data_IF_730548116576
#
_entry.id   IF_730548116576
#
_cell.length_a   1.000
_cell.length_b   1.000
_cell.length_c   1.000
_cell.angle_alpha   90.00
_cell.angle_beta   90.00
_cell.angle_gamma   90.00
#
_symmetry.space_group_name_H-M   'P 1'
#
loop_
_entity.id
_entity.type
_entity.pdbx_description
1 polymer ?
#
# COMPACT_ATOMS: atom_id res chain seq x y z
N UNK A 1 -13.45 -4.68 -3.42
CA UNK A 1 -13.95 -6.09 -2.78
C UNK A 1 -13.34 -6.78 -1.35
N UNK A 2 -12.21 -7.17 -1.60
CA UNK A 2 -11.39 -7.96 -0.35
C UNK A 2 -11.81 -7.38 0.59
N UNK A 3 -11.72 -5.95 1.35
CA UNK A 3 -12.20 -5.66 2.18
C UNK A 3 -13.27 -6.07 2.56
N UNK A 4 -14.43 -6.41 2.47
CA UNK A 4 -16.20 -6.62 3.00
C UNK A 4 -15.51 -8.20 3.18
N UNK A 5 -14.54 -9.02 2.96
CA UNK A 5 -13.94 -10.05 3.91
C UNK A 5 -13.54 -10.12 5.34
N UNK A 6 -12.79 -9.18 5.72
CA UNK A 6 -11.89 -8.69 6.80
C UNK A 6 -12.98 -7.79 7.54
N UNK A 7 -13.81 -6.58 7.26
CA UNK A 7 -14.59 -5.44 7.73
C UNK A 7 -16.23 -6.14 8.00
N UNK A 8 -16.75 -6.02 9.11
CA UNK A 8 -17.75 -6.12 9.65
C UNK A 8 -17.64 -4.62 10.80
N UNK A 9 -19.18 -4.82 11.41
CA UNK A 9 -19.39 -4.07 12.27
C UNK A 9 -18.44 -3.71 13.62
N UNK A 10 -18.05 -2.99 13.84
CA UNK A 10 -16.49 -2.84 14.83
C UNK A 10 -15.68 -2.94 13.98
N UNK A 11 -15.09 -3.53 13.15
CA UNK A 11 -13.79 -3.12 12.33
C UNK A 11 -13.07 -2.22 12.72
N UNK A 12 -11.83 -2.35 12.87
CA UNK A 12 -10.55 -1.79 12.54
C UNK A 12 -9.88 -1.66 11.18
N UNK A 13 -9.76 -0.80 10.49
CA UNK A 13 -9.18 -0.67 8.94
C UNK A 13 -7.88 0.54 8.83
N UNK A 14 -6.82 -0.20 8.45
CA UNK A 14 -5.56 0.96 8.46
C UNK A 14 -5.06 0.93 7.14
N UNK A 15 -5.23 2.51 6.58
CA UNK A 15 -4.19 2.36 5.01
C UNK A 15 -3.11 3.10 5.26
N UNK A 16 -1.57 2.39 5.19
CA UNK A 16 -0.36 3.26 5.45
C UNK A 16 -0.24 3.81 4.07
N UNK A 17 0.24 4.78 4.11
CA UNK A 17 0.85 6.16 3.38
C UNK A 17 -0.67 6.28 2.13
N UNK A 18 -1.29 6.83 3.36
CA UNK A 18 -3.05 6.83 2.06
C UNK A 18 -3.14 7.90 1.63
N UNK A 19 -2.04 9.00 1.41
CA UNK A 19 -1.68 10.33 0.69
C UNK A 19 -3.22 10.95 1.02
N UNK A 20 -4.14 11.03 -0.24
CA UNK A 20 -4.68 11.75 -0.38
C UNK A 20 -6.04 11.17 0.91
N UNK A 21 -6.18 10.08 0.82
CA UNK A 21 -6.78 9.65 1.61
C UNK A 21 -8.17 8.84 0.25
N UNK A 22 -7.74 8.78 -1.15
CA UNK A 22 -9.09 8.41 -1.91
C UNK A 22 -9.18 6.61 -1.87
N UNK A 23 -7.96 5.89 -1.54
CA UNK A 23 -8.58 4.62 -1.61
C UNK A 23 -9.36 4.22 -0.33
N UNK A 24 -8.91 4.99 1.01
CA UNK A 24 -9.66 4.49 2.22
C UNK A 24 -11.37 5.11 2.47
N UNK A 25 -11.56 6.08 1.37
CA UNK A 25 -13.18 6.91 1.06
C UNK A 25 -13.44 5.60 0.24
N UNK A 26 -12.95 5.05 -0.84
CA UNK A 26 -13.04 3.89 -1.54
C UNK A 26 -14.07 2.70 -0.53
N UNK A 27 -12.89 2.29 0.09
CA UNK A 27 -13.50 1.40 1.23
C UNK A 27 -14.10 1.30 1.82
N UNK A 28 -14.00 2.63 2.64
CA UNK A 28 -15.62 3.04 3.62
C UNK A 28 -16.82 2.99 2.47
N UNK A 29 -17.19 3.62 1.61
CA UNK A 29 -18.16 4.15 0.58
C UNK A 29 -18.12 2.79 0.22
N UNK A 30 -17.32 1.64 -0.09
CA UNK A 30 -18.04 -0.09 -0.54
C UNK A 30 -18.98 -0.76 0.19
N UNK A 31 -17.70 -0.51 1.65
CA UNK A 31 -18.80 -1.26 2.86
C UNK A 31 -19.82 -1.01 3.16
N UNK A 32 -20.10 0.38 3.22
CA UNK A 32 -21.25 0.76 3.68
C UNK A 32 -22.18 0.79 4.99
N UNK A 33 -20.84 0.95 5.98
CA UNK A 33 -20.98 0.35 7.46
C UNK A 33 -20.10 1.63 8.34
N UNK A 34 -21.10 2.31 8.68
CA UNK A 34 -20.50 3.67 9.35
C UNK A 34 -19.94 3.41 11.03
N UNK A 35 -19.73 1.54 11.48
CA UNK A 35 -19.74 0.83 12.25
C UNK A 35 -18.30 0.78 12.59
N UNK A 36 -17.97 0.67 11.16
CA UNK A 36 -16.17 0.37 10.57
C UNK A 36 -15.43 1.81 10.99
N UNK A 37 -14.40 1.24 11.72
CA UNK A 37 -13.43 2.53 11.82
C UNK A 37 -11.89 2.51 11.18
N UNK A 38 -12.11 3.91 10.33
CA UNK A 38 -10.43 3.58 9.42
C UNK A 38 -9.67 4.83 9.82
N UNK A 39 -8.72 4.22 9.67
CA UNK A 39 -7.48 5.02 9.68
C UNK A 39 -6.22 5.27 8.83
N UNK A 40 -6.32 6.33 8.70
CA UNK A 40 -4.87 6.27 7.23
C UNK A 40 -4.35 7.13 7.84
N UNK A 41 -3.02 7.10 7.52
CA UNK A 41 -1.75 7.15 8.30
C UNK A 41 -0.83 7.85 6.65
N UNK A 42 -0.37 9.37 7.06
CA UNK A 42 0.29 9.84 6.13
C UNK A 42 1.38 10.61 7.02
N UNK A 43 2.84 10.55 6.50
CA UNK A 43 3.72 10.95 6.55
C UNK A 43 3.78 12.58 5.87
N UNK A 44 3.29 13.01 5.04
CA UNK A 44 3.58 14.18 4.56
C UNK A 44 2.32 14.82 4.86
N UNK A 45 2.58 15.97 5.26
CA UNK A 45 2.25 17.33 6.16
C UNK A 45 0.74 17.51 4.70
N UNK A 46 1.34 17.80 3.58
CA UNK A 46 1.03 18.73 2.81
C UNK A 46 -0.29 17.53 2.03
N UNK A 47 -0.29 16.12 1.73
CA UNK A 47 -0.78 15.19 1.57
C UNK A 47 -1.84 14.79 2.84
N UNK A 48 -1.56 14.85 4.08
CA UNK A 48 -2.18 14.78 5.14
C UNK A 48 -3.43 15.94 5.33
N UNK A 49 -2.85 17.57 5.26
CA UNK A 49 -3.64 18.33 5.13
C UNK A 49 -5.11 18.59 3.98
N UNK A 50 -4.82 17.39 2.69
CA UNK A 50 -5.40 17.66 1.47
C UNK A 50 -6.90 16.35 2.17
N UNK A 51 -6.35 15.51 2.05
CA UNK A 51 -7.05 13.93 2.73
C UNK A 51 -8.17 14.97 4.12
N UNK A 52 -7.57 14.93 4.84
CA UNK A 52 -7.99 15.83 6.34
C UNK A 52 -9.63 17.09 6.17
N UNK A 53 -8.73 17.41 4.86
CA UNK A 53 -9.99 18.73 4.37
C UNK A 53 -10.74 18.44 3.11
N UNK A 54 -10.51 17.16 2.53
CA UNK A 54 -11.29 16.64 1.45
C UNK A 54 -12.48 15.66 1.92
N UNK A 55 -11.71 14.73 2.79
CA UNK A 55 -12.72 13.74 3.59
C UNK A 55 -13.38 14.10 5.18
N UNK A 56 -14.84 14.26 5.12
CA UNK A 56 -15.45 14.67 6.46
C UNK A 56 -15.79 13.23 6.92
N UNK A 57 -15.87 12.52 7.24
CA UNK A 57 -16.42 11.39 7.22
C UNK A 57 -16.38 10.92 8.85
N UNK A 58 -17.02 10.50 9.72
CA UNK A 58 -16.95 10.49 11.11
C UNK A 58 -15.99 9.22 11.86
N UNK A 59 -16.32 8.25 10.85
CA UNK A 59 -15.67 7.23 11.10
C UNK A 59 -14.33 6.72 10.20
N UNK A 60 -14.00 7.84 9.79
CA UNK A 60 -12.31 8.10 8.83
C UNK A 60 -11.86 9.23 9.92
N UNK A 61 -10.15 8.76 10.12
CA UNK A 61 -9.65 9.29 11.11
C UNK A 61 -8.12 9.60 10.19
N UNK A 62 -7.57 10.41 9.87
CA UNK A 62 -6.24 10.23 9.52
C UNK A 62 -5.29 10.71 10.87
N UNK A 63 -3.95 10.30 10.56
CA UNK A 63 -2.61 10.59 11.08
C UNK A 63 -1.63 11.04 10.42
N UNK A 64 -0.92 12.68 11.04
CA UNK A 64 0.18 12.55 10.21
C UNK A 64 1.26 12.36 11.02
N UNK A 65 1.66 10.96 10.26
CA UNK A 65 2.78 10.13 11.15
C UNK A 65 3.73 9.56 10.24
N UNK A 66 4.68 8.68 10.27
CA UNK A 66 5.37 7.71 9.52
C UNK A 66 4.79 7.04 9.99
N UNK A 67 4.60 5.18 9.31
CA UNK A 67 4.81 4.48 10.37
C UNK A 67 5.57 3.50 11.06
N UNK A 68 6.70 3.98 10.99
CA UNK A 68 7.88 4.05 11.97
C UNK A 68 7.70 4.23 13.02
N UNK A 69 7.15 5.81 13.13
CA UNK A 69 6.99 6.49 14.36
C UNK A 69 5.27 6.22 15.08
N UNK A 70 4.57 5.12 14.75
CA UNK A 70 3.28 5.09 15.33
C UNK A 70 3.25 3.32 15.47
N UNK A 71 2.71 3.34 16.86
CA UNK A 71 2.14 2.13 17.05
C UNK A 71 0.46 1.63 16.54
N UNK A 72 0.11 0.36 16.36
CA UNK A 72 -0.93 0.23 15.28
C UNK A 72 -1.81 -0.17 16.90
N UNK A 73 -2.86 -0.54 16.92
CA UNK A 73 -3.84 -1.03 17.63
C UNK A 73 -4.57 -2.23 16.73
N UNK A 74 -4.59 -3.67 17.63
CA UNK A 74 -5.13 -4.82 16.98
C UNK A 74 -6.47 -4.40 16.00
N UNK A 75 -6.46 -4.59 14.45
CA UNK A 75 -6.87 -4.74 13.16
C UNK A 75 -7.58 -5.64 12.60
N UNK A 76 -8.38 -5.38 12.00
CA UNK A 76 -9.23 -6.71 11.17
C UNK A 76 -8.34 -6.34 9.57
N UNK A 77 -7.87 -5.02 9.48
CA UNK A 77 -7.38 -5.30 8.04
C UNK A 77 -6.25 -3.75 7.48
N UNK A 78 -5.01 -4.37 7.36
CA UNK A 78 -4.59 -2.88 6.78
C UNK A 78 -3.88 -3.66 5.56
N UNK A 79 -3.96 -2.07 4.79
CA UNK A 79 -3.58 -1.83 3.71
C UNK A 79 -2.61 -1.12 3.34
N UNK A 80 -1.38 -1.76 2.41
CA UNK A 80 -0.17 -1.08 2.34
C UNK A 80 -0.46 -0.87 0.56
N UNK A 81 -0.52 0.11 -0.02
CA UNK A 81 -1.01 0.63 -1.24
C UNK A 81 0.10 1.83 -2.06
N UNK A 82 1.14 0.76 -2.40
CA UNK A 82 2.72 1.51 -3.18
C UNK A 82 3.41 2.29 -2.52
N UNK A 83 3.05 1.79 -0.99
CA UNK A 83 3.79 2.74 -0.03
C UNK A 83 5.28 2.22 0.77
N UNK A 84 5.49 1.14 0.83
CA UNK A 84 6.99 0.48 1.48
C UNK A 84 7.44 0.39 0.73
N UNK A 85 7.43 0.80 -0.55
CA UNK A 85 8.80 0.79 -1.53
C UNK A 85 9.62 2.36 -1.09
N UNK A 86 9.17 2.97 -0.43
CA UNK A 86 9.74 4.49 0.10
C UNK A 86 10.07 4.40 1.32
N UNK A 87 10.15 3.51 1.80
CA UNK A 87 10.79 3.00 4.01
C UNK A 87 12.10 1.69 3.14
N UNK A 88 12.91 2.89 4.24
CA UNK A 88 14.69 2.35 3.82
C UNK A 88 14.32 0.62 3.56
N UNK A 89 15.23 0.18 3.57
CA UNK A 89 14.97 -1.60 3.20
C UNK A 89 15.71 -2.16 4.44
N UNK A 90 16.34 -1.75 5.27
CA UNK A 90 16.53 -1.90 6.97
C UNK A 90 15.19 -1.93 7.53
N UNK A 91 14.71 -0.95 7.20
CA UNK A 91 13.82 -0.50 8.26
C UNK A 91 11.91 -1.55 7.82
N UNK A 92 12.25 -2.24 6.51
CA UNK A 92 11.20 -2.79 5.98
C UNK A 92 10.24 -3.94 6.81
N UNK A 93 11.39 -4.68 7.36
CA UNK A 93 11.42 -5.91 8.13
C UNK A 93 10.68 -5.53 9.44
N UNK A 94 11.17 -4.83 9.92
CA UNK A 94 10.24 -3.90 11.84
C UNK A 94 9.32 -3.53 10.98
N UNK A 95 9.10 -3.00 10.18
CA UNK A 95 7.60 -1.96 9.58
C UNK A 95 6.71 -3.47 9.89
N UNK A 96 6.95 -4.33 8.51
CA UNK A 96 5.96 -5.56 8.30
C UNK A 96 5.84 -6.34 9.60
N UNK A 97 6.71 -6.64 10.87
CA UNK A 97 6.34 -6.98 11.78
C UNK A 97 5.42 -6.42 12.62
N UNK A 98 5.65 -4.63 12.30
CA UNK A 98 4.48 -4.13 13.77
C UNK A 98 3.37 -4.54 12.80
N UNK A 99 3.33 -4.73 11.60
CA UNK A 99 2.22 -4.34 10.76
C UNK A 99 1.62 -5.74 11.33
N UNK A 100 2.51 -7.25 10.71
CA UNK A 100 1.95 -8.52 11.63
C UNK A 100 1.62 -8.51 13.34
N UNK A 101 2.08 -7.93 13.64
CA UNK A 101 1.78 -8.25 14.94
C UNK A 101 0.80 -7.23 15.52
N UNK A 102 -0.04 -6.54 14.77
CA UNK A 102 -1.32 -5.34 14.60
C UNK A 102 -2.36 -6.14 14.13
N UNK A 103 -2.45 -7.54 13.20
CA UNK A 103 -3.55 -8.19 12.49
C UNK A 103 -3.72 -8.59 13.71
N UNK A 104 -5.38 -9.02 13.23
CA UNK A 104 -6.34 -9.95 14.62
C UNK A 104 -6.17 -11.24 13.64
N UNK A 105 -5.93 -12.29 14.75
CA UNK A 105 -6.35 -13.82 14.22
C UNK A 105 -7.62 -13.69 13.36
N UNK A 106 -7.42 -14.48 12.13
CA UNK A 106 -8.21 -14.62 10.95
C UNK A 106 -8.24 -12.61 10.04
N UNK A 107 -7.58 -12.27 10.61
CA UNK A 107 -6.99 -10.50 9.48
C UNK A 107 -6.66 -10.70 8.39
N UNK A 108 -6.68 -9.38 7.67
CA UNK A 108 -5.65 -9.35 6.44
C UNK A 108 -4.95 -8.33 6.38
N UNK A 109 -3.66 -8.68 5.65
CA UNK A 109 -2.92 -7.40 5.09
C UNK A 109 -3.55 -7.51 3.83
N UNK A 110 -3.60 -6.26 2.97
CA UNK A 110 -3.09 -6.47 1.62
C UNK A 110 -1.89 -5.62 0.88
N UNK A 111 -1.10 -5.58 0.68
CA UNK A 111 -0.07 -5.33 0.05
C UNK A 111 0.04 -5.04 -1.27
N UNK A 112 0.45 -4.18 -2.11
CA UNK A 112 0.56 -3.93 -3.31
C UNK A 112 2.34 -3.15 -3.33
N UNK A 113 2.48 -3.37 -3.96
CA UNK A 113 4.48 -2.91 -4.20
C UNK A 113 4.75 -2.92 -5.90
N UNK A 114 5.36 -2.11 -6.38
CA UNK A 114 6.38 -2.16 -7.68
C UNK A 114 7.16 -3.04 -7.59
N UNK A 115 7.60 -4.19 -8.44
CA UNK A 115 9.00 -5.23 -8.18
C UNK A 115 9.30 -4.51 -9.20
N UNK A 116 10.97 -5.17 -9.32
CA UNK A 116 12.13 -5.54 -10.52
C UNK A 116 11.74 -6.56 -10.76
N UNK A 117 12.58 -6.62 -12.06
CA UNK A 117 12.66 -8.18 -12.48
C UNK A 117 13.94 -8.01 -12.42
N UNK A 118 14.32 -9.46 -12.08
CA UNK A 118 15.54 -9.85 -11.84
C UNK A 118 16.68 -10.36 -13.03
N UNK A 119 15.94 -10.52 -13.88
CA UNK A 119 16.69 -9.72 -15.29
C UNK A 119 16.63 -8.69 -16.61
N UNK A 120 17.53 -8.11 -16.49
CA UNK A 120 17.74 -6.09 -16.73
C UNK A 120 17.13 -5.97 -17.76
N UNK A 121 17.61 -6.99 -19.29
CA UNK A 121 16.75 -6.58 -20.06
C UNK A 121 15.44 -6.81 -20.41
N UNK A 122 14.51 -7.63 -19.12
CA UNK A 122 12.94 -8.06 -18.86
C UNK A 122 12.24 -6.88 -18.06
N UNK A 123 13.16 -6.03 -17.33
CA UNK A 123 13.14 -5.29 -16.61
C UNK A 123 12.73 -3.92 -17.08
N UNK A 124 14.13 -4.00 -18.09
CA UNK A 124 14.01 -2.90 -19.05
C UNK A 124 12.88 -2.45 -20.17
N UNK A 125 12.41 -3.58 -20.64
CA UNK A 125 11.16 -3.84 -21.93
C UNK A 125 10.18 -3.35 -20.90
N UNK A 126 9.48 -4.02 -19.83
CA UNK A 126 8.81 -3.96 -19.17
C UNK A 126 8.35 -2.24 -18.60
N UNK A 127 9.58 -1.72 -17.78
CA UNK A 127 9.78 -0.09 -17.53
C UNK A 127 9.23 0.56 -18.66
N UNK A 128 9.93 0.38 -19.94
CA UNK A 128 9.31 1.24 -21.32
C UNK A 128 7.93 0.90 -21.51
N UNK A 129 7.48 -0.51 -21.76
CA UNK A 129 6.42 -0.24 -21.83
C UNK A 129 5.18 0.22 -20.98
N UNK A 130 5.13 0.26 -19.67
CA UNK A 130 4.75 1.01 -18.61
C UNK A 130 4.55 2.44 -18.81
N UNK A 131 6.28 3.27 -19.33
CA UNK A 131 6.25 4.50 -19.25
C UNK A 131 5.71 5.61 -20.74
N UNK A 132 6.26 4.47 -21.53
CA UNK A 132 5.95 4.81 -22.56
C UNK A 132 4.68 4.41 -23.79
N UNK A 133 4.29 3.31 -23.68
CA UNK A 133 3.01 2.65 -24.19
C UNK A 133 1.88 2.79 -23.28
N UNK A 134 2.20 2.39 -22.01
CA UNK A 134 1.06 2.52 -21.48
C UNK A 134 0.67 4.05 -20.79
N UNK A 135 1.12 4.50 -19.61
CA UNK A 135 1.15 5.81 -20.00
C UNK A 135 1.14 7.17 -20.72
N UNK A 136 1.21 6.81 -22.15
CA UNK A 136 0.60 7.38 -23.00
C UNK A 136 -0.84 7.49 -24.00
N UNK A 137 -1.07 5.95 -24.01
CA UNK A 137 -2.15 5.31 -24.21
C UNK A 137 -3.38 6.09 -22.89
N UNK A 138 -2.72 6.37 -21.71
CA UNK A 138 -3.51 7.47 -20.96
C UNK A 138 -3.47 8.88 -21.43
N UNK A 139 -2.72 9.32 -22.39
CA UNK A 139 -3.09 11.19 -22.61
C UNK A 139 -2.06 11.72 -21.70
N UNK A 140 -1.18 11.02 -20.43
CA UNK A 140 0.14 11.11 -19.80
C UNK A 140 1.44 12.45 -21.09
N UNK A 141 1.75 13.32 -20.93
CA UNK A 141 2.24 14.33 -21.37
C UNK A 141 3.87 13.93 -21.47
N UNK A 142 4.85 13.08 -22.29
CA UNK A 142 5.57 12.78 -22.41
C UNK A 142 7.12 13.06 -20.85
N UNK A 143 6.68 14.69 -20.87
CA UNK A 143 7.91 15.13 -19.93
C UNK A 143 7.63 15.01 -18.75
N UNK A 144 6.09 15.19 -18.56
CA UNK A 144 5.76 14.54 -16.83
C UNK A 144 6.17 13.30 -16.76
N UNK A 145 6.15 12.41 -17.47
CA UNK A 145 6.31 10.78 -17.08
C UNK A 145 7.84 11.23 -17.10
N UNK A 146 9.06 11.72 -17.85
CA UNK A 146 9.99 12.10 -17.48
C UNK A 146 10.10 12.38 -15.91
N UNK A 147 10.13 13.28 -15.77
CA UNK A 147 9.96 14.37 -14.79
C UNK A 147 9.46 13.26 -13.20
N UNK A 148 8.49 12.76 -13.53
CA UNK A 148 8.13 11.79 -12.31
C UNK A 148 8.74 10.46 -12.40
N UNK A 149 9.25 9.97 -13.42
CA UNK A 149 10.65 9.07 -13.28
C UNK A 149 11.62 9.33 -12.46
N UNK A 150 12.24 10.45 -13.39
CA UNK A 150 13.63 11.18 -12.14
C UNK A 150 12.99 11.45 -11.06
N UNK A 151 11.98 12.07 -10.59
CA UNK A 151 11.85 12.35 -9.37
C UNK A 151 11.79 11.45 -8.25
N UNK A 152 11.37 9.77 -8.41
CA UNK A 152 11.96 8.62 -8.06
C UNK A 152 13.36 7.80 -7.41
N UNK A 153 14.19 8.45 -8.58
CA UNK A 153 15.36 8.04 -8.70
C UNK A 153 16.04 8.27 -6.79
N UNK A 154 16.32 7.11 -6.31
CA UNK A 154 16.93 6.52 -5.16
C UNK A 154 16.11 7.06 -4.37
N UNK A 155 14.90 7.58 -4.75
CA UNK A 155 13.63 7.58 -3.23
C UNK A 155 13.04 6.21 -3.33
N UNK A 156 12.91 5.77 -4.31
CA UNK A 156 12.26 4.51 -4.31
C UNK A 156 12.94 3.19 -4.58
N UNK A 157 12.97 2.09 -3.70
CA UNK A 157 13.44 1.11 -3.11
C UNK A 157 13.22 -0.05 -3.36
N UNK A 158 13.19 -0.48 -4.47
CA UNK A 158 12.98 -2.22 -4.81
C UNK A 158 12.48 -3.33 -4.39
N UNK A 159 12.18 -3.87 -4.30
CA UNK A 159 12.60 -5.16 -4.05
C UNK A 159 12.02 -6.51 -5.70
N UNK A 160 12.86 -6.88 -5.55
CA UNK A 160 11.78 -8.46 -6.96
C UNK A 160 11.47 -9.08 -5.88
N UNK A 161 10.01 -9.49 -7.35
CA UNK A 161 8.28 -10.58 -5.90
C UNK A 161 9.26 -11.41 -5.26
N UNK A 162 10.40 -12.09 -5.63
CA UNK A 162 11.09 -13.26 -4.52
C UNK A 162 11.45 -13.09 -3.60
N UNK A 163 12.22 -11.19 -3.36
CA UNK A 163 12.21 -11.06 -1.76
C UNK A 163 11.51 -10.24 -1.12
N UNK A 164 10.38 -9.74 -2.08
CA UNK A 164 8.73 -9.59 -1.24
C UNK A 164 8.51 -11.02 -0.43
N UNK A 165 8.46 -12.07 -1.25
CA UNK A 165 7.55 -13.13 -0.88
C UNK A 165 8.63 -13.35 0.48
N UNK A 166 9.54 -14.16 0.18
CA UNK A 166 10.80 -13.94 1.07
C UNK A 166 10.72 -13.58 2.39
N UNK A 167 10.32 -11.97 2.46
CA UNK A 167 10.50 -11.05 2.94
C UNK A 167 8.95 -11.16 4.44
N UNK A 168 8.00 -11.74 3.70
CA UNK A 168 6.13 -11.84 3.96
C UNK A 168 6.58 -13.35 4.60
N UNK A 169 7.48 -14.33 4.50
CA UNK A 169 7.43 -15.58 4.81
C UNK A 169 8.16 -15.67 6.52
N UNK A 170 8.86 -14.39 6.43
CA UNK A 170 9.33 -14.26 7.61
C UNK A 170 8.64 -14.42 8.70
N UNK A 171 7.08 -14.05 8.74
CA UNK A 171 5.98 -13.81 9.38
C UNK A 171 4.94 -15.22 9.21
N UNK A 172 4.86 -15.45 10.41
CA UNK A 172 3.78 -16.71 10.39
C UNK A 172 2.20 -16.40 9.94
N UNK A 173 2.00 -15.78 8.74
CA UNK A 173 0.64 -15.63 8.01
C UNK A 173 0.56 -16.99 7.71
N UNK A 174 -0.74 -17.55 7.99
CA UNK A 174 -1.51 -18.93 7.70
C UNK A 174 -1.42 -18.83 5.78
N UNK A 175 -1.60 -17.47 5.36
CA UNK A 175 -1.65 -17.89 4.14
C UNK A 175 -0.69 -16.35 3.43
N UNK A 176 -0.14 -16.75 2.10
CA UNK A 176 0.70 -15.34 1.47
C UNK A 176 0.09 -15.86 -0.31
N UNK A 177 -0.67 -15.18 -0.46
CA UNK A 177 -0.92 -15.19 -2.13
C UNK A 177 -0.93 -13.96 -2.89
N UNK A 178 -0.09 -14.46 -4.32
CA UNK A 178 -0.09 -13.22 -4.97
C UNK A 178 -2.11 -12.97 -5.79
N UNK A 179 -1.99 -11.92 -5.52
CA UNK A 179 -3.94 -11.77 -5.80
C UNK A 179 -3.85 -10.93 -7.18
N UNK A 180 -2.75 -10.52 -7.42
CA UNK A 180 -2.82 -9.18 -9.31
C UNK A 180 -1.64 -9.31 -9.09
N UNK A 181 -1.25 -9.22 -10.58
CA UNK A 181 0.35 -9.08 -11.29
C UNK A 181 -0.21 -8.46 -12.63
N UNK A 182 0.32 -7.11 -13.14
CA UNK A 182 0.31 -6.72 -14.22
C UNK A 182 2.13 -5.86 -14.36
N UNK A 183 2.60 -6.53 -15.07
CA UNK A 183 3.88 -6.06 -15.48
C UNK A 183 4.98 -6.16 -13.76
N UNK A 184 5.28 -4.58 -13.25
CA UNK A 184 6.32 -4.74 -12.32
C UNK A 184 5.59 -4.29 -11.02
N UNK A 185 3.86 -4.59 -10.83
CA UNK A 185 2.73 -4.33 -10.16
C UNK A 185 2.31 -5.28 -10.09
N UNK A 186 2.67 -5.81 -8.24
CA UNK A 186 1.91 -6.97 -7.57
C UNK A 186 1.44 -6.72 -6.74
N UNK A 187 0.25 -7.21 -6.14
CA UNK A 187 -0.70 -7.17 -5.20
C UNK A 187 -0.63 -8.42 -4.42
N UNK A 188 -0.44 -8.39 -3.01
CA UNK A 188 -0.50 -9.57 -2.23
C UNK A 188 -1.67 -9.55 -1.32
N UNK A 189 -2.17 -10.90 -0.88
CA UNK A 189 -2.95 -11.01 -0.05
C UNK A 189 -2.44 -11.63 1.22
N UNK A 190 -2.30 -11.05 2.46
CA UNK A 190 -1.74 -12.09 3.81
C UNK A 190 -2.61 -12.14 4.87
N UNK A 191 -3.00 -13.25 5.03
CA UNK A 191 -4.16 -13.76 6.12
C UNK A 191 -3.46 -14.13 7.50
N UNK A 192 -3.57 -13.57 8.48
CA UNK A 192 -3.09 -14.05 10.50
C UNK A 192 -3.53 -15.48 10.72
#
# INVERSE_FOLDING_TARGET
FLSTFFLNKGSLCYEIGCSTGTLIKRIEEYNDNNEIKYIGIEPSKKLFNLSKNKIKKKNIKFINKSIEDINLNFSDLIISHFTLQFIDVEKREMVLEKIYNSIKLGGGFIYFEKNFFNTPEVDYIMSSVYNYDFKRSKNHQIEKIYEKAYSLRGVMKLHSEKETINLLKKFNYKNISSIFKWGQFTGYLCIK
#
